data_IF_989775665167
#
_entry.id   IF_989775665167
#
_cell.length_a   1.000
_cell.length_b   1.000
_cell.length_c   1.000
_cell.angle_alpha   90.00
_cell.angle_beta   90.00
_cell.angle_gamma   90.00
#
_symmetry.space_group_name_H-M   'P 1'
#
loop_
_entity.id
_entity.type
_entity.pdbx_description
1 polymer ?
#
# COMPACT_ATOMS: atom_id res chain seq x y z
N UNK A 1 19.33 23.16 6.24
CA UNK A 1 19.03 23.35 4.80
C UNK A 1 19.16 22.06 4.63
N UNK A 2 18.75 21.35 4.39
CA UNK A 2 18.93 20.21 4.03
C UNK A 2 19.52 19.66 2.33
N UNK A 3 21.00 19.19 2.61
CA UNK A 3 21.36 18.93 1.09
C UNK A 3 21.24 17.43 0.84
N UNK A 4 20.99 17.47 0.03
CA UNK A 4 20.68 16.14 -1.22
C UNK A 4 21.94 15.05 -0.37
N UNK A 5 21.83 14.08 -0.07
CA UNK A 5 22.62 13.09 -0.13
C UNK A 5 23.75 12.78 -1.69
N UNK A 6 24.82 12.54 -0.98
CA UNK A 6 26.04 12.17 -2.12
C UNK A 6 25.70 11.25 -3.55
N UNK A 7 25.08 10.46 -3.24
CA UNK A 7 24.44 9.72 -4.27
C UNK A 7 23.66 10.45 -5.40
N UNK A 8 22.68 11.15 -4.64
CA UNK A 8 21.69 11.90 -5.22
C UNK A 8 22.13 12.90 -5.72
N UNK A 9 23.20 14.24 -5.57
CA UNK A 9 23.97 14.81 -5.81
C UNK A 9 24.89 14.53 -6.97
N UNK A 10 25.96 13.41 -6.81
CA UNK A 10 26.05 12.70 -8.35
C UNK A 10 25.86 12.66 -9.07
N UNK A 11 24.22 12.01 -8.75
CA UNK A 11 23.35 12.05 -10.16
C UNK A 11 22.41 13.02 -10.59
N UNK A 12 22.08 13.85 -9.67
CA UNK A 12 22.05 15.17 -10.61
C UNK A 12 23.20 15.94 -11.20
N UNK A 13 24.13 15.89 -11.03
CA UNK A 13 25.40 16.12 -11.70
C UNK A 13 25.76 15.68 -12.92
N UNK A 14 25.66 14.16 -12.95
CA UNK A 14 25.21 13.49 -14.22
C UNK A 14 24.25 13.74 -15.41
N UNK A 15 23.10 14.07 -15.17
CA UNK A 15 22.39 14.87 -16.16
C UNK A 15 23.08 16.07 -16.91
N UNK A 16 22.53 15.59 -18.25
CA UNK A 16 23.28 16.36 -19.05
C UNK A 16 21.88 17.22 -19.54
N UNK A 17 22.71 18.75 -18.90
CA UNK A 17 21.97 20.05 -19.72
C UNK A 17 21.74 20.08 -20.84
N UNK A 18 21.24 20.72 -21.28
CA UNK A 18 20.84 21.05 -22.85
C UNK A 18 21.82 22.41 -23.15
N UNK A 19 22.68 22.51 -24.06
CA UNK A 19 23.89 23.37 -24.20
C UNK A 19 23.37 24.66 -24.99
N UNK A 20 22.30 24.19 -25.93
CA UNK A 20 21.94 25.34 -26.48
C UNK A 20 20.97 26.08 -25.32
N UNK A 21 20.40 25.97 -24.30
CA UNK A 21 19.97 26.58 -23.53
C UNK A 21 18.44 27.32 -23.83
N UNK A 22 17.46 25.93 -24.09
CA UNK A 22 16.07 25.61 -24.29
C UNK A 22 15.43 25.48 -23.11
N UNK A 23 14.07 26.18 -22.94
CA UNK A 23 13.23 26.09 -21.60
C UNK A 23 13.28 24.86 -21.48
N UNK A 24 12.73 24.92 -19.87
CA UNK A 24 12.29 23.95 -18.95
C UNK A 24 11.18 23.17 -19.63
N UNK A 25 11.08 21.91 -19.50
CA UNK A 25 9.85 21.09 -20.05
C UNK A 25 9.56 19.87 -19.39
N UNK A 26 8.37 19.90 -18.58
CA UNK A 26 7.90 18.76 -17.97
C UNK A 26 7.79 17.40 -18.64
N UNK A 27 8.39 16.19 -18.22
CA UNK A 27 8.38 15.36 -19.08
C UNK A 27 7.88 14.10 -18.22
N UNK A 28 7.23 13.69 -18.94
CA UNK A 28 7.10 12.19 -18.33
C UNK A 28 7.15 10.87 -18.67
N UNK A 29 8.78 10.52 -17.76
CA UNK A 29 9.53 9.44 -18.29
C UNK A 29 8.80 7.82 -18.22
N UNK A 30 8.21 7.99 -18.01
CA UNK A 30 7.36 6.45 -17.68
C UNK A 30 6.20 6.10 -19.06
N UNK A 31 6.33 6.69 -20.47
CA UNK A 31 6.13 6.58 -21.24
C UNK A 31 7.36 6.87 -22.80
N UNK A 32 6.60 6.15 -23.60
CA UNK A 32 7.89 6.62 -24.89
C UNK A 32 7.81 7.55 -25.70
N UNK A 33 6.81 8.48 -25.14
CA UNK A 33 6.53 9.66 -25.88
C UNK A 33 6.44 10.93 -25.03
N UNK A 34 6.78 11.07 -23.67
CA UNK A 34 7.42 11.52 -22.78
C UNK A 34 5.90 12.70 -22.02
N UNK A 35 5.12 12.13 -22.54
CA UNK A 35 3.64 13.13 -22.23
C UNK A 35 2.65 12.26 -21.77
N UNK A 36 2.74 12.63 -20.05
CA UNK A 36 1.35 12.37 -18.80
C UNK A 36 0.23 11.82 -19.88
N UNK A 37 -0.26 10.90 -19.39
CA UNK A 37 -1.51 10.53 -19.25
C UNK A 37 -2.08 10.14 -17.86
N UNK A 38 -3.41 10.06 -17.57
CA UNK A 38 -4.28 9.25 -16.35
C UNK A 38 -4.03 8.07 -16.43
N UNK A 39 -3.96 7.34 -17.68
CA UNK A 39 -3.65 5.62 -17.61
C UNK A 39 -2.26 5.40 -17.44
N UNK A 40 -1.31 6.56 -18.05
CA UNK A 40 0.26 6.13 -16.88
C UNK A 40 0.52 6.21 -15.57
N UNK A 41 0.08 7.56 -14.78
CA UNK A 41 -0.10 7.22 -14.13
C UNK A 41 -0.51 6.56 -13.05
N UNK A 42 -1.65 6.26 -13.26
CA UNK A 42 -2.80 5.34 -12.47
C UNK A 42 -1.84 3.89 -12.87
N UNK A 43 -1.08 3.52 -14.06
CA UNK A 43 -0.44 2.15 -14.02
C UNK A 43 0.80 2.40 -13.33
N UNK A 44 1.30 3.91 -13.19
CA UNK A 44 2.44 3.77 -12.15
C UNK A 44 2.39 3.43 -10.84
N UNK A 45 0.76 4.16 -9.90
CA UNK A 45 1.06 4.06 -8.75
C UNK A 45 -0.03 2.62 -8.33
N UNK A 46 -0.71 1.51 -9.38
CA UNK A 46 -0.84 0.05 -9.36
C UNK A 46 0.57 -0.26 -9.03
N UNK A 47 1.22 -0.41 -9.93
CA UNK A 47 2.34 -1.45 -9.74
C UNK A 47 3.24 -0.86 -8.42
N UNK A 48 3.53 0.07 -8.38
CA UNK A 48 4.29 0.69 -6.50
C UNK A 48 3.73 -0.01 -5.58
N UNK A 49 1.91 0.29 -5.63
CA UNK A 49 1.30 -0.86 -4.68
C UNK A 49 1.14 -2.24 -4.44
N UNK A 50 1.64 -2.96 -6.10
CA UNK A 50 1.48 -4.09 -5.80
C UNK A 50 2.97 -4.70 -5.49
N UNK A 51 4.27 -3.99 -5.14
CA UNK A 51 5.54 -4.20 -4.34
C UNK A 51 5.09 -4.14 -3.07
N UNK A 52 3.94 -3.92 -2.74
CA UNK A 52 2.94 -4.44 -1.16
C UNK A 52 2.51 -5.50 -1.54
N UNK A 53 3.25 -6.27 -1.70
CA UNK A 53 2.72 -7.90 -1.96
C UNK A 53 1.55 -8.55 -0.60
N UNK A 54 0.24 -7.99 -0.81
CA UNK A 54 -0.76 -8.87 -0.10
C UNK A 54 -0.53 -10.14 -0.89
N UNK A 55 -0.88 -11.20 -0.11
CA UNK A 55 -0.63 -12.34 -1.19
C UNK A 55 -1.68 -12.23 -2.09
N UNK A 56 -1.32 -12.93 -3.49
CA UNK A 56 -2.47 -13.31 -4.49
C UNK A 56 -2.83 -14.22 -4.21
N UNK A 57 -4.90 -13.62 -3.65
CA UNK A 57 -5.43 -14.94 -3.78
C UNK A 57 -6.18 -15.19 -4.68
N UNK A 58 -6.20 -16.31 -4.94
CA UNK A 58 -7.54 -17.07 -5.88
C UNK A 58 -8.94 -17.06 -5.32
N UNK A 59 -9.48 -16.59 -5.79
CA UNK A 59 -10.89 -16.20 -5.14
C UNK A 59 -11.85 -17.17 -5.86
N UNK A 60 -11.50 -17.76 -7.34
CA UNK A 60 -12.52 -18.91 -7.57
C UNK A 60 -11.83 -20.02 -6.54
N UNK A 61 -10.75 -20.32 -5.86
CA UNK A 61 -10.64 -21.32 -5.04
C UNK A 61 -11.57 -21.31 -3.69
N UNK A 62 -12.02 -19.84 -3.00
CA UNK A 62 -12.75 -19.95 -2.07
C UNK A 62 -13.72 -19.74 -2.32
N UNK A 63 -14.47 -18.96 -3.38
CA UNK A 63 -15.95 -18.95 -3.55
C UNK A 63 -16.27 -20.53 -4.31
N UNK A 64 -15.73 -21.65 -4.84
CA UNK A 64 -15.94 -23.00 -5.02
C UNK A 64 -16.34 -23.92 -3.66
N UNK A 65 -15.82 -23.49 -2.70
CA UNK A 65 -15.86 -23.68 -1.58
C UNK A 65 -17.19 -24.08 -0.58
N UNK A 66 -17.63 -25.38 -0.02
CA UNK A 66 -18.92 -25.78 0.59
C UNK A 66 -18.86 -24.75 2.25
N UNK A 67 -18.77 -23.47 1.76
CA UNK A 67 -18.79 -22.65 3.08
C UNK A 67 -19.64 -22.01 3.06
N UNK A 68 -20.14 -21.36 4.43
CA UNK A 68 -21.11 -20.41 4.56
C UNK A 68 -20.71 -18.94 3.67
N UNK A 69 -21.98 -18.64 3.00
CA UNK A 69 -21.63 -17.20 2.57
C UNK A 69 -20.70 -16.32 3.12
N UNK A 70 -21.40 -16.03 4.30
CA UNK A 70 -20.63 -15.11 5.48
C UNK A 70 -19.11 -15.19 5.66
N UNK A 71 -19.07 -16.66 5.06
CA UNK A 71 -17.14 -17.23 5.80
C UNK A 71 -16.71 -16.31 4.72
N UNK A 72 -17.27 -16.44 2.98
CA UNK A 72 -16.43 -15.98 2.14
C UNK A 72 -16.55 -14.54 2.16
N UNK A 73 -17.76 -14.06 2.26
CA UNK A 73 -17.53 -12.71 2.60
C UNK A 73 -17.05 -11.85 3.64
N UNK A 74 -16.36 -12.54 4.78
CA UNK A 74 -15.85 -12.23 5.56
C UNK A 74 -14.19 -11.97 4.81
N UNK A 75 -14.03 -13.15 4.80
CA UNK A 75 -12.47 -13.07 3.81
C UNK A 75 -12.09 -12.15 3.19
N UNK A 76 -12.96 -12.15 2.28
CA UNK A 76 -13.12 -11.26 1.27
C UNK A 76 -12.98 -9.57 1.87
N UNK A 77 -13.28 -9.07 2.80
CA UNK A 77 -13.41 -8.07 3.43
C UNK A 77 -12.26 -8.13 4.42
N UNK A 78 -11.20 -9.38 5.11
CA UNK A 78 -9.93 -9.16 5.35
C UNK A 78 -8.78 -9.18 4.41
N UNK A 79 -8.57 -9.38 3.69
CA UNK A 79 -7.75 -9.90 2.20
C UNK A 79 -7.36 -8.05 1.92
N UNK A 80 -8.84 -7.30 1.79
CA UNK A 80 -9.08 -6.14 0.88
C UNK A 80 -8.89 -4.56 2.28
N UNK A 81 -8.05 -5.32 3.52
CA UNK A 81 -7.90 -4.33 4.86
C UNK A 81 -9.29 -3.47 5.33
N UNK A 82 -10.14 -4.41 4.50
CA UNK A 82 -11.64 -3.37 4.88
C UNK A 82 -12.79 -4.44 5.70
N UNK A 83 -11.80 -5.19 6.79
CA UNK A 83 -12.16 -5.00 8.41
C UNK A 83 -12.01 -3.52 9.05
N UNK A 84 -13.07 -3.63 9.37
CA UNK A 84 -12.80 -2.42 10.60
C UNK A 84 -11.93 -2.35 11.71
N UNK A 85 -10.77 -2.48 11.64
CA UNK A 85 -9.78 -3.10 12.55
C UNK A 85 -9.01 -1.16 12.69
N UNK A 86 -8.27 -1.46 14.04
CA UNK A 86 -7.83 0.00 14.65
C UNK A 86 -6.41 0.44 13.65
N UNK A 87 -5.88 -0.60 13.23
CA UNK A 87 -4.91 -0.69 12.04
C UNK A 87 -5.06 0.07 10.92
N UNK A 88 -6.36 -0.56 9.86
CA UNK A 88 -6.78 -0.01 9.06
C UNK A 88 -7.75 1.45 9.21
N UNK A 89 -7.58 2.03 10.47
CA UNK A 89 -8.34 3.31 10.94
C UNK A 89 -7.54 4.17 10.77
N UNK A 90 -6.11 3.94 11.29
CA UNK A 90 -4.91 4.33 11.48
C UNK A 90 -4.85 4.69 10.17
N UNK A 91 -4.29 4.17 9.25
CA UNK A 91 -4.03 4.49 7.78
C UNK A 91 -4.86 5.12 7.39
N UNK A 92 -5.99 5.40 7.65
CA UNK A 92 -6.90 6.22 7.23
C UNK A 92 -7.23 8.03 7.76
N UNK A 93 -6.68 7.93 9.22
CA UNK A 93 -7.49 9.29 10.38
C UNK A 93 -6.34 9.07 11.33
N UNK A 94 -5.24 10.38 10.67
CA UNK A 94 -4.25 10.92 11.73
C UNK A 94 -4.61 10.78 13.02
N UNK A 95 -4.27 10.47 13.94
CA UNK A 95 -3.88 10.48 15.22
C UNK A 95 -5.10 9.40 16.50
N UNK A 96 -5.65 8.14 15.39
CA UNK A 96 -5.23 7.12 16.05
C UNK A 96 -5.02 6.07 16.66
N UNK A 97 -5.06 6.17 18.36
CA UNK A 97 -4.52 4.60 18.72
C UNK A 97 -4.54 3.54 18.40
N UNK A 98 -3.45 2.70 18.14
CA UNK A 98 -3.81 1.65 17.69
C UNK A 98 -3.39 0.15 18.61
N UNK A 99 -3.07 1.33 19.75
CA UNK A 99 -2.97 0.06 21.03
C UNK A 99 -4.11 -1.23 21.02
N UNK A 100 -4.47 -2.22 21.20
CA UNK A 100 -5.03 -2.91 21.68
C UNK A 100 -5.98 -2.21 22.99
N UNK A 101 -7.30 -2.01 22.69
CA UNK A 101 -7.54 -1.45 24.44
C UNK A 101 -7.60 -2.10 25.70
N UNK A 102 -7.91 -4.02 25.07
CA UNK A 102 -7.49 -5.09 26.25
C UNK A 102 -6.38 -5.18 26.74
N UNK A 103 -5.36 -4.93 25.70
CA UNK A 103 -3.68 -5.98 26.20
C UNK A 103 -3.06 -4.43 26.28
N UNK A 104 -3.37 -3.15 25.76
CA UNK A 104 -2.21 -2.72 25.41
C UNK A 104 -1.26 -2.22 25.14
N UNK A 105 -0.78 -3.87 24.16
CA UNK A 105 -0.17 -4.15 23.09
C UNK A 105 0.02 -3.68 21.89
N UNK A 106 0.52 -2.99 21.08
CA UNK A 106 0.22 -2.43 19.75
C UNK A 106 -0.12 -3.63 19.02
N UNK A 107 -1.51 -3.56 18.19
CA UNK A 107 -2.23 -4.45 17.35
C UNK A 107 -1.25 -4.79 15.92
N UNK A 108 -0.04 -5.36 16.27
CA UNK A 108 0.96 -5.63 14.54
C UNK A 108 -0.30 -6.55 14.14
N UNK A 109 -1.09 -6.57 13.32
CA UNK A 109 -1.47 -7.54 12.17
C UNK A 109 -2.21 -8.08 12.72
N UNK A 110 -3.80 -7.84 11.76
CA UNK A 110 -5.09 -8.28 11.62
C UNK A 110 -5.28 -9.69 12.69
N UNK A 111 -4.53 -10.44 12.54
CA UNK A 111 -4.31 -11.99 12.91
C UNK A 111 -4.12 -12.02 14.41
N UNK A 112 -3.54 -10.59 15.02
CA UNK A 112 -3.77 -10.88 16.69
C UNK A 112 -5.20 -10.30 17.18
N UNK A 113 -6.34 -9.31 16.63
CA UNK A 113 -7.43 -9.99 17.08
C UNK A 113 -8.08 -11.05 16.90
N UNK A 114 -7.78 -12.13 15.93
CA UNK A 114 -8.46 -13.22 15.47
C UNK A 114 -7.80 -14.19 16.35
N UNK A 115 -6.52 -14.50 16.30
CA UNK A 115 -5.60 -15.42 16.81
C UNK A 115 -4.82 -15.11 18.51
N UNK A 116 -4.18 -14.12 18.39
CA UNK A 116 -3.40 -14.38 19.44
C UNK A 116 -3.87 -13.37 20.41
N UNK A 117 -4.85 -12.68 20.49
CA UNK A 117 -5.53 -12.13 21.80
C UNK A 117 -5.86 -12.86 22.78
N UNK A 118 -5.76 -12.67 23.72
CA UNK A 118 -5.61 -13.55 25.14
C UNK A 118 -7.12 -13.33 25.32
N UNK A 119 -7.90 -11.79 25.42
CA UNK A 119 -9.78 -11.45 25.60
C UNK A 119 -10.25 -11.54 24.90
N UNK A 120 -10.08 -12.56 23.53
CA UNK A 120 -10.89 -12.85 22.23
C UNK A 120 -11.64 -14.15 22.54
N UNK A 121 -12.40 -14.69 22.21
CA UNK A 121 -12.78 -15.72 21.97
C UNK A 121 -12.49 -16.44 20.85
N UNK A 122 -11.41 -17.67 20.97
CA UNK A 122 -10.69 -17.72 20.20
C UNK A 122 -11.97 -18.81 18.94
N UNK A 123 -11.92 -18.39 17.51
CA UNK A 123 -13.05 -19.09 16.82
C UNK A 123 -12.52 -20.31 16.91
#
# INVERSE_FOLDING_TARGET
METFDDQTAEAIQSIFMSITGGEDKLIWHFTPRCIYTVSSGYQLLTNSIRDNKLPTIDWKKIWDRQVPHKVKTFMWRLVHDNVATRDNLRLRIRGVDNSCNMSRVEAKIELHLFTRCQFTPKV
#
